data_IF_267982106470
#
_entry.id   IF_267982106470
#
_cell.length_a   1.000
_cell.length_b   1.000
_cell.length_c   1.000
_cell.angle_alpha   90.00
_cell.angle_beta   90.00
_cell.angle_gamma   90.00
#
_symmetry.space_group_name_H-M   'P 1'
#
loop_
_entity.id
_entity.type
_entity.pdbx_description
1 polymer ?
#
# COMPACT_ATOMS: atom_id res chain seq x y z
N UNK A 1 65.07 12.63 -51.81
CA UNK A 1 63.67 12.96 -51.86
C UNK A 1 63.26 14.04 -50.79
N UNK A 2 63.56 15.35 -50.73
CA UNK A 2 63.32 15.91 -49.59
C UNK A 2 61.93 16.53 -49.97
N UNK A 3 61.05 15.81 -48.94
CA UNK A 3 59.91 16.37 -48.67
C UNK A 3 59.64 17.95 -48.09
N UNK A 4 59.27 18.35 -49.06
CA UNK A 4 58.83 20.10 -48.82
C UNK A 4 57.63 20.25 -47.87
N UNK A 5 58.27 20.65 -46.88
CA UNK A 5 57.10 20.66 -46.11
C UNK A 5 56.78 22.90 -46.65
N UNK A 6 55.70 22.25 -47.19
CA UNK A 6 54.61 23.64 -46.92
C UNK A 6 54.14 24.65 -46.10
N UNK A 7 54.15 25.55 -45.52
CA UNK A 7 54.02 26.71 -44.92
C UNK A 7 52.23 25.67 -44.84
N UNK A 8 51.83 25.84 -45.67
CA UNK A 8 50.07 25.95 -46.03
C UNK A 8 49.45 24.83 -44.79
N UNK A 9 50.35 23.69 -44.68
CA UNK A 9 49.88 22.01 -44.20
C UNK A 9 50.01 22.84 -42.75
N UNK A 10 50.68 23.17 -41.83
CA UNK A 10 50.60 23.57 -40.66
C UNK A 10 49.62 24.82 -40.08
N UNK A 11 49.28 25.60 -40.99
CA UNK A 11 47.97 26.59 -40.69
C UNK A 11 46.70 25.51 -41.37
N UNK A 12 46.65 24.95 -42.19
CA UNK A 12 45.58 23.66 -42.47
C UNK A 12 45.38 23.05 -41.47
N UNK A 13 46.37 22.59 -40.23
CA UNK A 13 46.21 21.57 -39.24
C UNK A 13 46.10 22.59 -38.17
N UNK A 14 46.28 23.25 -37.78
CA UNK A 14 46.17 24.46 -36.72
C UNK A 14 44.59 24.90 -36.97
N UNK A 15 43.86 25.27 -37.93
CA UNK A 15 42.15 25.05 -38.33
C UNK A 15 41.34 24.03 -38.07
N UNK A 16 42.29 22.92 -38.31
CA UNK A 16 41.56 21.64 -37.60
C UNK A 16 41.15 21.57 -36.37
N UNK A 17 42.48 22.12 -35.75
CA UNK A 17 42.31 21.97 -34.56
C UNK A 17 41.69 22.77 -34.08
N UNK A 18 41.79 23.81 -34.46
CA UNK A 18 40.44 25.02 -33.17
C UNK A 18 39.30 24.17 -34.16
N UNK A 19 38.76 23.85 -35.15
CA UNK A 19 37.10 23.60 -35.14
C UNK A 19 37.22 22.07 -34.13
N UNK A 20 38.16 20.99 -34.11
CA UNK A 20 37.99 20.01 -32.83
C UNK A 20 38.11 20.56 -31.71
N UNK A 21 39.10 21.61 -31.40
CA UNK A 21 38.52 22.33 -29.93
C UNK A 21 37.27 22.86 -29.72
N UNK A 22 36.58 23.94 -30.41
CA UNK A 22 35.27 24.19 -30.60
C UNK A 22 34.13 23.15 -30.42
N UNK A 23 34.73 22.09 -31.18
CA UNK A 23 33.32 20.93 -31.02
C UNK A 23 33.48 20.55 -29.56
N UNK A 24 34.96 20.18 -29.11
CA UNK A 24 35.19 19.41 -27.59
C UNK A 24 34.52 20.72 -26.34
N UNK A 25 34.93 22.28 -26.75
CA UNK A 25 34.29 22.92 -25.91
C UNK A 25 32.87 22.69 -26.03
N UNK A 26 31.92 22.80 -26.91
CA UNK A 26 30.65 22.80 -27.24
C UNK A 26 30.00 21.24 -26.42
N UNK A 27 31.31 20.36 -26.43
CA UNK A 27 30.55 19.13 -25.90
C UNK A 27 30.75 19.17 -24.46
N UNK A 28 31.91 19.84 -23.93
CA UNK A 28 32.24 19.57 -22.56
C UNK A 28 31.60 20.69 -21.48
N UNK A 29 31.31 21.33 -22.00
CA UNK A 29 30.70 22.58 -20.47
C UNK A 29 29.16 23.62 -20.95
N UNK A 30 28.27 22.11 -21.19
CA UNK A 30 26.77 22.65 -20.16
C UNK A 30 26.75 22.93 -18.99
N UNK A 31 27.21 24.12 -18.74
CA UNK A 31 27.37 24.09 -16.98
C UNK A 31 25.75 24.62 -16.33
N UNK A 32 25.23 25.22 -17.66
CA UNK A 32 23.29 25.30 -17.72
C UNK A 32 22.86 25.49 -18.93
N UNK A 33 21.66 23.90 -19.01
CA UNK A 33 20.67 24.24 -20.46
C UNK A 33 19.86 24.30 -19.73
N UNK A 34 19.22 25.49 -20.46
CA UNK A 34 17.68 25.73 -20.28
C UNK A 34 16.63 24.90 -21.82
N UNK A 35 16.41 23.81 -21.33
CA UNK A 35 15.38 23.47 -22.62
C UNK A 35 13.83 24.52 -22.52
N UNK A 36 13.73 25.60 -23.54
CA UNK A 36 13.15 26.48 -24.05
C UNK A 36 12.00 26.09 -24.72
N UNK A 37 12.07 24.91 -25.52
CA UNK A 37 11.23 24.62 -26.20
C UNK A 37 11.77 22.72 -27.12
N UNK A 38 10.86 21.94 -27.14
CA UNK A 38 11.50 20.33 -27.42
C UNK A 38 11.38 19.89 -26.48
N UNK A 39 11.92 18.61 -25.53
CA UNK A 39 12.29 17.87 -25.16
C UNK A 39 13.88 17.09 -24.46
N UNK A 40 13.90 16.46 -23.58
CA UNK A 40 14.86 15.80 -23.41
C UNK A 40 14.89 14.32 -23.75
N UNK A 41 15.28 13.10 -24.54
CA UNK A 41 15.29 11.83 -24.62
C UNK A 41 16.71 11.69 -24.59
N UNK A 42 16.60 10.67 -23.38
CA UNK A 42 17.99 9.61 -23.31
C UNK A 42 18.21 8.41 -23.84
N UNK A 43 19.19 7.98 -24.47
CA UNK A 43 19.16 6.72 -24.62
C UNK A 43 19.92 5.74 -24.53
N UNK A 44 20.07 4.95 -25.16
CA UNK A 44 21.56 4.18 -24.45
C UNK A 44 21.27 3.54 -23.08
N UNK A 45 20.64 3.47 -22.24
CA UNK A 45 20.66 3.23 -20.60
C UNK A 45 21.79 4.73 -19.90
N UNK A 46 21.10 5.60 -20.83
CA UNK A 46 21.45 7.50 -20.16
C UNK A 46 20.66 7.23 -19.01
N UNK A 47 21.43 7.96 -17.87
CA UNK A 47 20.66 8.33 -17.14
C UNK A 47 20.65 10.12 -16.60
N UNK A 48 19.34 10.25 -15.94
CA UNK A 48 19.07 11.48 -15.18
C UNK A 48 19.88 11.45 -13.40
N UNK A 49 20.65 12.10 -13.02
CA UNK A 49 21.00 12.43 -11.80
C UNK A 49 21.34 13.50 -11.27
N UNK A 50 20.69 14.15 -10.14
CA UNK A 50 20.77 15.10 -9.10
C UNK A 50 21.72 14.55 -8.32
N UNK A 51 22.84 15.77 -7.74
CA UNK A 51 23.40 15.53 -6.13
C UNK A 51 23.56 16.94 -5.88
N UNK A 52 23.18 16.68 -4.60
CA UNK A 52 22.90 17.74 -3.65
C UNK A 52 24.42 18.42 -3.50
N UNK A 53 24.84 19.09 -2.68
CA UNK A 53 26.11 20.43 -2.37
C UNK A 53 26.69 18.93 -1.28
N UNK A 54 26.01 18.32 -0.45
CA UNK A 54 26.79 17.06 -0.04
C UNK A 54 27.26 15.93 -0.39
N UNK A 55 27.26 16.19 -1.73
CA UNK A 55 27.38 15.17 -2.62
C UNK A 55 26.41 13.50 -2.60
N UNK A 56 25.28 14.34 -1.88
CA UNK A 56 23.96 12.60 -1.87
C UNK A 56 23.50 12.87 -3.59
N UNK A 57 22.78 11.67 -3.86
CA UNK A 57 22.21 11.70 -4.58
C UNK A 57 20.61 12.16 -4.33
N UNK A 58 20.22 13.44 -4.65
CA UNK A 58 18.63 13.30 -4.45
C UNK A 58 17.74 12.89 -5.27
N UNK A 59 18.21 13.09 -6.98
CA UNK A 59 17.15 12.23 -7.60
C UNK A 59 17.98 11.36 -8.74
N UNK A 60 17.34 10.35 -9.32
CA UNK A 60 18.08 9.42 -10.16
C UNK A 60 16.85 8.71 -10.97
N UNK A 61 17.30 9.06 -12.52
CA UNK A 61 15.82 8.01 -13.19
C UNK A 61 17.23 7.43 -14.49
N UNK A 62 16.80 6.37 -14.62
CA UNK A 62 17.70 5.70 -15.39
C UNK A 62 17.74 4.12 -14.87
N UNK A 63 18.64 3.12 -15.26
CA UNK A 63 18.57 1.74 -15.27
C UNK A 63 19.62 1.55 -13.31
N UNK A 64 18.63 0.73 -12.50
CA UNK A 64 19.01 0.38 -11.60
C UNK A 64 20.80 -0.76 -12.04
N UNK A 65 21.28 -1.47 -11.40
CA UNK A 65 22.12 -2.73 -11.53
C UNK A 65 21.85 -3.79 -12.14
N UNK A 66 20.37 -4.44 -12.14
CA UNK A 66 19.79 -5.57 -12.98
C UNK A 66 19.19 -4.80 -14.53
N UNK A 67 20.02 -3.46 -14.79
CA UNK A 67 18.80 -2.81 -15.93
C UNK A 67 17.01 -2.53 -15.64
N UNK A 68 16.77 -3.03 -14.62
CA UNK A 68 15.60 -2.34 -14.83
C UNK A 68 15.41 -1.23 -14.55
N UNK A 69 14.44 -0.05 -15.17
CA UNK A 69 14.40 1.21 -15.38
C UNK A 69 13.90 1.84 -13.93
N UNK A 70 14.75 2.55 -13.12
CA UNK A 70 13.87 2.99 -11.86
C UNK A 70 14.32 4.66 -11.56
N UNK A 71 13.49 4.95 -10.94
CA UNK A 71 12.85 6.47 -10.11
C UNK A 71 13.59 6.46 -8.45
N UNK A 72 14.31 6.71 -8.44
CA UNK A 72 14.44 7.29 -7.00
C UNK A 72 14.37 8.52 -6.54
N UNK A 73 14.05 9.26 -5.37
CA UNK A 73 13.73 10.68 -4.78
C UNK A 73 14.37 10.25 -3.78
N UNK A 74 15.42 10.95 -3.04
CA UNK A 74 15.91 11.06 -2.14
C UNK A 74 15.52 12.58 -0.99
N UNK A 75 15.60 12.38 0.45
CA UNK A 75 15.37 13.65 1.61
C UNK A 75 16.86 14.10 1.81
N UNK A 76 16.97 15.45 1.77
CA UNK A 76 18.06 15.72 2.49
C UNK A 76 19.23 15.39 3.35
N UNK A 77 20.04 14.78 2.86
CA UNK A 77 20.34 13.68 3.65
C UNK A 77 20.43 11.92 3.33
N UNK A 78 20.18 11.63 2.10
CA UNK A 78 20.61 10.79 1.34
C UNK A 78 19.42 9.37 1.38
N UNK A 79 18.28 9.95 2.68
CA UNK A 79 17.23 8.97 3.01
C UNK A 79 16.40 8.85 1.49
N UNK A 80 15.93 7.64 0.93
CA UNK A 80 14.64 6.99 0.04
C UNK A 80 13.53 8.18 0.56
N UNK A 81 12.83 8.82 -0.35
CA UNK A 81 10.97 9.62 -0.15
C UNK A 81 10.39 8.68 -1.39
N UNK A 82 10.66 8.65 -2.38
CA UNK A 82 9.86 8.07 -3.79
C UNK A 82 10.90 6.82 -4.17
N UNK A 83 10.67 5.48 -4.89
CA UNK A 83 11.45 4.71 -5.55
C UNK A 83 10.59 3.84 -6.35
N UNK A 84 11.16 3.37 -7.30
CA UNK A 84 10.57 2.36 -7.99
C UNK A 84 11.31 1.22 -7.76
N UNK A 85 11.23 -0.35 -7.43
CA UNK A 85 11.98 -1.46 -7.19
C UNK A 85 11.24 -2.27 -8.16
N UNK A 86 12.35 -3.60 -8.22
CA UNK A 86 11.55 -4.36 -8.94
C UNK A 86 11.30 -5.93 -7.64
N UNK A 87 10.16 -6.27 -7.80
CA UNK A 87 9.45 -7.64 -6.70
C UNK A 87 10.07 -8.66 -7.38
N UNK A 88 11.44 -9.35 -7.09
CA UNK A 88 11.74 -10.82 -7.33
C UNK A 88 10.85 -11.75 -6.92
N UNK A 89 9.77 -11.54 -6.33
CA UNK A 89 9.10 -12.67 -5.82
C UNK A 89 8.18 -12.42 -6.67
N UNK A 90 7.15 -11.52 -7.08
CA UNK A 90 5.70 -11.44 -8.21
C UNK A 90 6.61 -11.17 -9.58
N UNK A 91 7.60 -10.78 -10.16
CA UNK A 91 8.35 -10.35 -11.21
C UNK A 91 7.98 -8.96 -11.82
N UNK A 92 7.50 -8.23 -10.94
CA UNK A 92 6.64 -6.55 -10.81
C UNK A 92 7.37 -6.09 -10.51
N UNK A 93 7.60 -4.88 -11.34
CA UNK A 93 8.26 -3.62 -10.31
C UNK A 93 7.03 -2.66 -10.12
N UNK A 94 7.31 -1.92 -8.98
CA UNK A 94 6.26 -1.80 -7.64
C UNK A 94 7.07 0.15 -7.10
N UNK A 95 6.29 1.32 -7.26
CA UNK A 95 6.39 2.34 -6.63
C UNK A 95 6.30 2.20 -4.44
N UNK A 96 7.08 2.80 -4.20
CA UNK A 96 6.90 3.10 -2.76
C UNK A 96 7.43 4.54 -2.53
N UNK A 97 6.38 5.37 -2.29
CA UNK A 97 6.70 6.50 -0.86
C UNK A 97 7.05 6.16 0.32
N UNK A 98 8.10 6.17 0.88
CA UNK A 98 8.17 5.97 2.39
C UNK A 98 8.51 7.33 3.22
N UNK A 99 8.59 6.94 4.97
CA UNK A 99 9.03 8.14 6.09
C UNK A 99 10.20 8.65 5.72
N UNK A 100 10.58 8.85 6.85
CA UNK A 100 12.46 9.13 7.00
C UNK A 100 13.03 8.36 7.47
N UNK A 101 12.19 6.82 8.48
CA UNK A 101 12.84 6.18 8.73
C UNK A 101 12.87 4.80 7.45
N UNK A 102 12.53 4.58 6.58
CA UNK A 102 12.30 3.78 5.71
C UNK A 102 11.00 3.09 5.48
N UNK A 103 9.72 3.61 6.45
CA UNK A 103 8.79 2.72 6.33
C UNK A 103 7.92 2.71 4.85
N UNK A 104 7.36 2.17 4.23
CA UNK A 104 6.70 2.22 3.18
C UNK A 104 5.03 3.21 3.92
N UNK A 105 5.01 4.18 3.38
CA UNK A 105 3.50 4.83 3.51
C UNK A 105 2.44 4.59 2.49
N UNK A 106 2.59 4.39 0.91
CA UNK A 106 1.83 4.51 0.11
C UNK A 106 2.56 3.50 -0.88
N UNK A 107 2.31 2.47 -1.58
CA UNK A 107 3.15 1.57 -2.42
C UNK A 107 2.03 1.08 -3.37
N UNK A 108 2.01 0.86 -4.78
CA UNK A 108 1.08 -0.29 -5.67
C UNK A 108 1.73 -1.66 -4.60
N UNK A 109 0.74 -2.97 -5.13
CA UNK A 109 0.72 -3.67 -4.95
C UNK A 109 1.60 -4.70 -5.93
N UNK A 110 2.60 -4.91 -6.27
CA UNK A 110 3.78 -6.21 -6.86
C UNK A 110 2.86 -7.16 -6.94
N UNK A 111 2.55 -8.15 -6.05
CA UNK A 111 1.76 -9.29 -5.78
C UNK A 111 1.03 -9.29 -6.68
N UNK A 112 -0.33 -8.45 -6.79
CA UNK A 112 -1.74 -8.88 -7.73
C UNK A 112 -1.08 -8.18 -8.91
N UNK A 113 -0.27 -6.96 -8.93
CA UNK A 113 -0.35 -5.71 -9.57
C UNK A 113 -1.23 -4.93 -9.82
N UNK A 114 -2.56 -5.02 -8.99
CA UNK A 114 -3.72 -3.73 -8.83
C UNK A 114 -3.59 -3.12 -7.56
N UNK A 115 -4.12 -2.21 -7.58
CA UNK A 115 -4.23 -1.06 -6.19
C UNK A 115 -3.40 -0.98 -5.98
N UNK A 116 -3.43 -0.21 -4.12
CA UNK A 116 -2.10 0.16 -3.31
C UNK A 116 -2.04 -1.22 -2.47
N UNK A 117 -1.05 -0.81 -2.42
CA UNK A 117 -0.65 -2.28 -0.90
C UNK A 117 -0.82 -1.20 0.22
N UNK A 118 -0.16 -0.39 -0.19
CA UNK A 118 -0.30 0.51 1.51
C UNK A 118 -1.38 1.86 1.33
N UNK A 119 -1.96 2.28 2.38
CA UNK A 119 -2.17 2.17 3.29
C UNK A 119 -3.41 0.76 3.32
N UNK A 120 -3.97 0.52 4.62
CA UNK A 120 -4.84 -0.03 4.74
C UNK A 120 -5.97 0.34 5.01
N UNK A 121 -7.02 0.22 4.59
CA UNK A 121 -7.87 1.10 4.38
C UNK A 121 -9.41 1.06 5.46
N UNK A 122 -9.66 1.59 6.77
CA UNK A 122 -10.52 1.30 7.66
C UNK A 122 -11.96 1.51 7.32
N UNK A 123 -12.55 0.09 7.40
CA UNK A 123 -14.59 0.02 7.27
C UNK A 123 -15.12 0.32 8.40
N UNK A 124 -15.10 1.52 8.44
CA UNK A 124 -16.40 2.09 9.62
C UNK A 124 -17.37 1.35 9.84
N UNK A 125 -17.18 0.32 10.93
CA UNK A 125 -18.24 -0.57 11.35
C UNK A 125 -19.24 0.17 12.52
N UNK A 126 -20.23 -0.21 12.57
CA UNK A 126 -21.87 0.87 13.30
C UNK A 126 -22.19 -0.72 14.22
N UNK A 127 -22.25 -0.51 15.29
CA UNK A 127 -23.37 -1.73 16.28
C UNK A 127 -24.81 -1.68 15.77
N UNK A 128 -25.10 -2.63 15.23
CA UNK A 128 -26.95 -2.80 15.20
C UNK A 128 -27.70 -3.28 16.31
N UNK A 129 -27.17 -3.25 17.32
CA UNK A 129 -27.45 -3.45 19.17
C UNK A 129 -27.19 -2.70 20.31
N UNK A 130 -27.73 -3.12 20.71
CA UNK A 130 -27.64 -2.20 22.29
C UNK A 130 -26.90 -3.65 23.22
N UNK A 131 -25.93 -3.07 23.50
CA UNK A 131 -25.14 -3.87 24.62
C UNK A 131 -25.94 -4.56 25.60
N UNK A 132 -26.23 -5.78 26.20
CA UNK A 132 -27.08 -6.29 27.52
C UNK A 132 -25.67 -6.94 28.27
N UNK A 133 -25.32 -6.56 29.62
CA UNK A 133 -24.39 -6.81 30.29
C UNK A 133 -25.01 -7.52 31.77
N UNK A 134 -24.96 -9.00 32.09
CA UNK A 134 -25.56 -9.06 33.25
C UNK A 134 -25.38 -7.93 34.39
N UNK A 135 -26.64 -7.41 34.90
CA UNK A 135 -26.13 -6.61 36.15
C UNK A 135 -26.91 -5.01 35.18
N UNK A 136 -27.68 -5.08 34.03
CA UNK A 136 -27.77 -3.93 33.71
C UNK A 136 -28.69 -2.39 34.58
N UNK A 137 -27.58 -2.00 35.02
CA UNK A 137 -27.71 -0.20 35.32
C UNK A 137 -27.06 0.53 34.49
N UNK A 138 -28.19 1.35 33.74
CA UNK A 138 -27.62 2.38 32.96
C UNK A 138 -26.63 3.32 33.24
N UNK A 139 -25.34 3.24 32.60
CA UNK A 139 -24.45 4.46 32.93
C UNK A 139 -23.22 3.52 33.80
N UNK A 140 -22.98 2.41 33.50
CA UNK A 140 -21.67 1.41 33.73
C UNK A 140 -20.79 1.17 32.36
N UNK A 141 -19.61 0.89 33.19
CA UNK A 141 -19.08 0.84 31.51
C UNK A 141 -18.84 -0.32 31.16
N UNK A 142 -19.33 -0.48 30.22
CA UNK A 142 -19.20 -1.80 29.43
C UNK A 142 -18.14 -2.26 28.93
N UNK A 143 -17.56 -3.64 28.90
CA UNK A 143 -15.87 -4.06 28.83
C UNK A 143 -16.45 -4.07 27.17
N UNK A 144 -17.01 -4.69 26.58
CA UNK A 144 -17.43 -4.91 25.35
C UNK A 144 -19.10 -5.24 25.05
N UNK A 145 -18.49 -4.77 23.58
CA UNK A 145 -20.04 -4.61 23.16
C UNK A 145 -20.66 -6.71 23.00
N UNK A 146 -21.73 -6.69 23.70
CA UNK A 146 -22.19 -8.37 23.92
C UNK A 146 -24.04 -8.49 24.02
N UNK A 147 -24.54 -9.77 23.37
CA UNK A 147 -25.70 -9.35 23.40
C UNK A 147 -26.13 -10.93 24.04
N UNK A 148 -27.25 -10.83 25.16
CA UNK A 148 -27.87 -12.55 25.19
C UNK A 148 -27.90 -13.11 24.09
N UNK A 149 -27.79 -14.41 24.23
CA UNK A 149 -28.03 -15.33 23.52
C UNK A 149 -29.85 -15.61 22.52
N UNK A 150 -30.68 -15.55 24.03
CA UNK A 150 -32.22 -15.36 24.12
C UNK A 150 -32.44 -14.04 22.85
N UNK A 151 -31.86 -13.41 22.81
CA UNK A 151 -32.02 -12.13 21.53
C UNK A 151 -31.50 -12.60 20.03
N UNK A 152 -31.10 -13.49 19.86
CA UNK A 152 -30.11 -13.91 18.73
C UNK A 152 -31.18 -14.90 18.68
N UNK A 153 -31.96 -14.74 18.08
CA UNK A 153 -32.94 -15.78 16.86
C UNK A 153 -32.41 -15.90 15.44
N UNK A 154 -32.20 -17.24 15.07
CA UNK A 154 -31.31 -17.67 13.78
C UNK A 154 -30.00 -16.77 13.86
N UNK A 155 -29.94 -16.31 12.07
CA UNK A 155 -28.56 -15.33 11.99
C UNK A 155 -28.78 -13.72 12.29
N UNK A 156 -28.42 -13.10 13.09
CA UNK A 156 -28.96 -11.86 13.41
C UNK A 156 -27.73 -10.71 12.72
N UNK A 157 -27.37 -10.04 12.33
CA UNK A 157 -27.18 -8.90 12.01
C UNK A 157 -26.42 -7.97 13.23
N UNK A 158 -25.27 -7.82 13.73
CA UNK A 158 -24.60 -7.31 14.68
C UNK A 158 -23.99 -6.00 14.42
N UNK A 159 -22.99 -5.76 13.31
CA UNK A 159 -22.46 -5.04 12.81
C UNK A 159 -22.93 -4.50 11.24
N UNK A 160 -22.76 -3.44 10.89
CA UNK A 160 -22.99 -2.60 9.49
C UNK A 160 -22.17 -1.59 9.31
N UNK A 161 -21.47 -1.64 7.72
CA UNK A 161 -20.93 -0.67 7.57
C UNK A 161 -21.27 -0.55 5.79
N UNK A 162 -20.87 0.78 5.49
CA UNK A 162 -21.15 0.80 3.53
C UNK A 162 -19.68 1.81 3.58
N UNK A 163 -19.04 0.99 2.38
CA UNK A 163 -17.42 1.32 2.32
C UNK A 163 -17.29 1.07 0.84
N UNK A 164 -16.79 1.67 -0.29
CA UNK A 164 -16.07 1.63 -1.41
C UNK A 164 -15.01 0.07 -0.77
N UNK A 165 -15.65 -0.70 -1.67
CA UNK A 165 -14.22 -1.99 -1.28
C UNK A 165 -13.03 -1.26 -2.29
N UNK A 166 -11.60 -1.12 -2.25
CA UNK A 166 -10.68 -0.61 -3.15
C UNK A 166 -9.71 -2.01 -2.76
N UNK A 167 -9.61 -2.60 -1.67
CA UNK A 167 -8.32 -3.73 -1.49
C UNK A 167 -9.24 -5.03 -2.00
N UNK A 168 -8.57 -6.11 -2.67
CA UNK A 168 -9.67 -7.26 -2.31
C UNK A 168 -9.32 -8.32 -1.00
N UNK A 169 -8.95 -7.88 -0.16
CA UNK A 169 -8.80 -8.80 0.74
C UNK A 169 -9.43 -8.15 1.64
N UNK A 170 -10.15 -8.47 2.82
CA UNK A 170 -10.71 -7.71 4.81
C UNK A 170 -10.62 -8.42 5.46
N UNK A 171 -10.35 -7.98 6.46
CA UNK A 171 -10.12 -8.45 8.09
C UNK A 171 -11.04 -7.81 8.64
N UNK A 172 -11.07 -8.52 9.81
CA UNK A 172 -11.71 -7.77 11.04
C UNK A 172 -11.10 -8.56 12.48
N UNK A 173 -10.84 -7.40 13.50
CA UNK A 173 -10.12 -7.87 14.51
C UNK A 173 -11.46 -7.61 15.78
N UNK A 174 -11.68 -8.13 16.23
CA UNK A 174 -13.05 -8.35 17.45
C UNK A 174 -12.86 -9.23 18.82
N UNK A 175 -13.38 -8.66 19.29
CA UNK A 175 -14.09 -9.35 21.03
C UNK A 175 -14.58 -10.53 20.42
N UNK A 176 -14.42 -11.62 20.50
CA UNK A 176 -15.30 -13.14 20.03
C UNK A 176 -15.21 -14.14 21.27
N UNK A 177 -16.58 -14.82 20.85
CA UNK A 177 -16.58 -15.90 22.19
C UNK A 177 -17.69 -15.55 23.24
N UNK A 178 -17.58 -16.13 23.95
CA UNK A 178 -18.69 -16.19 25.23
C UNK A 178 -17.93 -15.59 26.30
N UNK A 179 -19.16 -14.54 26.51
CA UNK A 179 -19.32 -13.64 27.48
C UNK A 179 -19.06 -14.21 28.73
N UNK A 180 -20.27 -15.02 28.88
CA UNK A 180 -20.91 -15.50 30.18
C UNK A 180 -21.93 -16.73 29.59
N UNK A 181 -21.53 -17.77 30.56
CA UNK A 181 -22.64 -19.14 30.44
C UNK A 181 -22.05 -19.75 29.12
N UNK A 182 -22.33 -20.70 28.35
CA UNK A 182 -21.92 -21.81 27.09
C UNK A 182 -22.47 -21.89 26.13
N UNK A 183 -22.18 -20.34 25.52
CA UNK A 183 -23.21 -20.15 23.84
C UNK A 183 -22.05 -20.63 23.13
N UNK A 184 -22.16 -21.47 22.01
CA UNK A 184 -21.76 -21.71 20.54
C UNK A 184 -22.20 -20.53 19.39
N UNK A 185 -21.05 -19.82 19.49
CA UNK A 185 -21.92 -19.02 17.97
C UNK A 185 -21.26 -19.18 17.04
N UNK A 186 -21.37 -18.79 15.87
CA UNK A 186 -21.14 -18.65 14.23
C UNK A 186 -21.39 -17.58 13.88
N UNK A 187 -19.92 -16.44 13.56
CA UNK A 187 -20.07 -15.34 12.71
C UNK A 187 -19.78 -15.42 11.73
N UNK A 188 -20.59 -14.67 10.91
CA UNK A 188 -20.55 -14.21 8.92
C UNK A 188 -19.43 -13.02 8.90
N UNK A 189 -18.91 -12.46 8.15
CA UNK A 189 -18.92 -11.92 7.61
C UNK A 189 -19.68 -11.29 6.23
N UNK A 190 -20.44 -10.86 5.75
CA UNK A 190 -21.11 -10.67 4.93
C UNK A 190 -20.74 -9.32 4.09
N UNK A 191 -21.24 -8.96 2.28
CA UNK A 191 -21.09 -8.18 1.42
C UNK A 191 -22.18 -8.59 0.61
N UNK A 192 -22.87 -7.40 0.38
CA UNK A 192 -24.69 -7.39 -0.33
C UNK A 192 -25.28 -8.71 -0.16
N UNK A 193 -24.93 -9.53 1.37
CA UNK A 193 -25.65 -10.53 2.23
C UNK A 193 -25.10 -11.59 1.24
N UNK A 194 -23.97 -11.86 0.51
CA UNK A 194 -22.87 -12.56 -0.14
C UNK A 194 -22.27 -13.23 1.28
N UNK A 195 -21.94 -14.19 1.91
CA UNK A 195 -21.16 -14.62 2.73
C UNK A 195 -19.71 -14.86 2.18
N UNK A 196 -18.79 -14.22 2.75
CA UNK A 196 -17.43 -13.73 2.51
C UNK A 196 -16.35 -14.48 3.31
N UNK A 197 -16.95 -14.81 4.64
CA UNK A 197 -16.14 -15.59 5.55
C UNK A 197 -17.16 -15.80 6.87
N UNK A 198 -16.59 -16.94 7.55
CA UNK A 198 -17.10 -17.13 8.66
C UNK A 198 -16.00 -18.53 9.53
N UNK A 199 -16.58 -18.05 10.76
CA UNK A 199 -15.64 -18.48 12.04
C UNK A 199 -16.86 -18.81 12.99
N UNK A 200 -16.38 -19.97 13.79
CA UNK A 200 -17.24 -19.92 15.37
C UNK A 200 -16.26 -20.41 16.54
N UNK A 201 -16.77 -19.52 17.15
CA UNK A 201 -16.22 -19.79 18.56
C UNK A 201 -17.22 -19.97 20.16
N UNK A 202 -16.16 -21.32 20.64
CA UNK A 202 -17.73 -21.93 21.93
C UNK A 202 -16.49 -21.86 23.33
N UNK A 203 -15.18 -20.87 23.14
CA UNK A 203 -14.63 -20.55 24.56
C UNK A 203 -15.14 -19.04 24.52
N UNK A 204 -14.54 -18.92 26.14
CA UNK A 204 -14.55 -17.52 26.86
C UNK A 204 -13.95 -16.69 25.88
N UNK A 205 -14.24 -15.13 25.69
CA UNK A 205 -14.30 -14.11 25.05
C UNK A 205 -13.01 -14.02 24.87
N UNK A 206 -12.12 -13.59 23.90
CA UNK A 206 -11.36 -13.47 23.44
C UNK A 206 -11.21 -12.55 22.21
N UNK A 207 -9.66 -11.97 22.18
CA UNK A 207 -9.75 -10.82 21.09
C UNK A 207 -8.43 -11.42 19.88
N UNK A 208 -9.14 -11.47 18.82
CA UNK A 208 -7.68 -12.20 17.80
C UNK A 208 -9.03 -11.19 16.44
N UNK A 209 -8.10 -11.71 15.32
CA UNK A 209 -8.27 -11.11 14.17
C UNK A 209 -8.66 -12.50 13.02
N UNK A 210 -9.90 -12.12 12.01
CA UNK A 210 -10.27 -13.05 11.38
C UNK A 210 -9.74 -12.55 9.97
N UNK A 211 -10.20 -12.93 8.95
CA UNK A 211 -9.53 -12.99 7.72
C UNK A 211 -7.93 -13.83 6.99
N UNK A 212 -7.29 -13.54 6.19
CA UNK A 212 -7.77 -12.61 4.89
C UNK A 212 -9.29 -13.29 4.62
N UNK A 213 -10.27 -12.33 4.08
CA UNK A 213 -11.27 -12.93 2.95
C UNK A 213 -10.99 -12.33 1.73
N UNK A 214 -11.42 -13.23 0.84
CA UNK A 214 -11.19 -12.59 -0.33
C UNK A 214 -12.67 -12.10 -0.98
N UNK A 215 -12.54 -10.48 -1.25
CA UNK A 215 -13.38 -9.81 -1.59
C UNK A 215 -13.51 -9.05 -2.84
N UNK A 216 -12.38 -9.65 -3.54
CA UNK A 216 -11.97 -9.46 -5.43
C UNK A 216 -13.65 -8.66 -5.97
N UNK A 217 -14.38 -9.67 -6.39
CA UNK A 217 -15.74 -9.92 -7.05
C UNK A 217 -16.36 -8.23 -6.97
N UNK A 218 -15.76 -7.60 -5.57
CA UNK A 218 -16.59 -6.12 -5.22
C UNK A 218 -15.93 -4.80 -4.66
N UNK A 219 -14.86 -5.11 -5.71
CA UNK A 219 -14.00 -3.47 -5.94
C UNK A 219 -14.11 -2.26 -6.62
N UNK A 220 -14.04 -1.58 -6.05
CA UNK A 220 -14.30 -0.50 -6.83
C UNK A 220 -15.56 0.62 -6.80
N UNK A 221 -16.58 -0.65 -6.09
CA UNK A 221 -18.35 -0.02 -5.70
C UNK A 221 -18.60 -0.50 -4.64
N UNK A 222 -19.63 1.00 -4.20
CA UNK A 222 -20.27 0.59 -2.43
C UNK A 222 -20.51 -0.19 -2.53
N UNK A 223 -20.23 -1.22 -1.08
CA UNK A 223 -20.80 -2.19 -0.51
C UNK A 223 -21.39 -2.28 0.67
N UNK A 224 -22.49 -2.83 0.69
CA UNK A 224 -22.64 -3.19 2.26
C UNK A 224 -22.43 -4.42 3.03
N UNK A 225 -21.51 -4.03 4.01
CA UNK A 225 -20.30 -4.68 5.12
C UNK A 225 -21.39 -5.44 6.04
N UNK A 226 -21.36 -6.39 6.53
CA UNK A 226 -22.31 -6.78 7.62
C UNK A 226 -21.42 -8.10 8.25
N UNK A 227 -21.34 -8.12 9.64
CA UNK A 227 -21.18 -9.11 10.69
C UNK A 227 -22.26 -9.39 10.89
N UNK A 228 -22.51 -10.67 10.75
CA UNK A 228 -23.94 -11.27 11.88
C UNK A 228 -23.50 -12.46 12.46
N UNK A 229 -24.13 -12.74 13.69
CA UNK A 229 -23.84 -13.92 14.58
C UNK A 229 -25.32 -14.97 14.77
N UNK A 230 -24.79 -15.95 14.86
CA UNK A 230 -25.79 -16.95 14.94
C UNK A 230 -25.69 -17.88 16.49
N UNK A 231 -26.39 -18.15 17.20
CA UNK A 231 -26.32 -19.39 18.45
C UNK A 231 -26.32 -20.67 18.16
N UNK A 232 -25.97 -21.15 17.81
CA UNK A 232 -25.96 -22.74 17.15
C UNK A 232 -26.11 -23.71 18.49
N UNK A 233 -25.83 -23.38 19.58
CA UNK A 233 -26.29 -24.42 20.66
C UNK A 233 -25.65 -23.14 22.31
N UNK A 234 -26.11 -23.85 23.19
CA UNK A 234 -25.70 -23.09 24.31
C UNK A 234 -26.51 -21.76 24.76
N UNK A 235 -26.54 -21.57 26.11
CA UNK A 235 -27.12 -20.16 26.26
C UNK A 235 -25.82 -19.52 27.09
N UNK A 236 -26.29 -17.84 27.43
CA UNK A 236 -25.85 -16.74 28.32
C UNK A 236 -25.25 -15.97 27.01
N UNK A 237 -24.33 -14.87 27.25
CA UNK A 237 -23.76 -13.41 26.81
C UNK A 237 -22.75 -13.98 25.59
N UNK A 238 -23.38 -13.50 24.23
CA UNK A 238 -22.42 -13.71 23.04
C UNK A 238 -21.63 -12.14 22.91
N UNK A 239 -19.98 -12.27 23.41
CA UNK A 239 -19.05 -11.45 22.73
C UNK A 239 -19.46 -11.45 21.17
N UNK A 240 -19.30 -9.57 20.77
CA UNK A 240 -19.42 -9.69 19.17
C UNK A 240 -18.87 -8.16 19.17
N UNK A 241 -17.80 -7.40 19.72
CA UNK A 241 -17.29 -6.45 19.16
C UNK A 241 -16.13 -6.35 18.27
N UNK A 242 -16.34 -5.59 17.17
CA UNK A 242 -15.90 -5.12 16.57
C UNK A 242 -14.21 -3.83 16.58
N UNK A 243 -13.91 -4.54 16.69
CA UNK A 243 -12.37 -3.16 17.07
C UNK A 243 -11.77 -2.61 16.04
N UNK A 244 -11.58 -3.28 14.69
CA UNK A 244 -11.44 -2.71 13.57
C UNK A 244 -11.52 -3.55 12.43
N UNK A 245 -12.46 -3.50 10.90
CA UNK A 245 -12.40 -4.08 9.98
C UNK A 245 -11.30 -2.92 8.74
N UNK A 246 -10.44 -3.60 8.36
CA UNK A 246 -9.41 -3.12 7.40
C UNK A 246 -9.63 -3.88 5.86
N UNK A 247 -9.58 -3.17 4.55
CA UNK A 247 -9.33 -3.55 3.48
C UNK A 247 -7.26 -3.49 3.31
N UNK A 248 -7.24 -4.15 2.79
CA UNK A 248 -5.46 -4.48 2.39
C UNK A 248 -5.53 -5.18 0.93
N UNK A 249 -4.24 -5.16 0.70
CA UNK A 249 -4.25 -5.71 -0.87
C UNK A 249 -3.79 -7.91 -0.71
N UNK A 250 -2.99 -7.82 0.33
CA UNK A 250 -2.02 -8.92 0.50
C UNK A 250 -1.99 -9.50 1.68
#
# INVERSE_FOLDING_TARGET
MGQVNHPDDLLTRMKRLESELAEVRKKVGVNSATINQGGLTLKNDSYLRMIDDNGDQILYVGPDDDGRQVIEIRREGGSLLLYTAGSEQFGRDYFALTDSQGNVIVSDDAATGLGLARPWIPVPMYPLFISSTANDVTGKPIGYWSLDSSEISGEQEMWEAEATISHPQIYVTGTWGQGNGDPSITYRLTIDGTTVGTWSDSSAVSIYSVGPFDVTDWIYEWRTIKITAEVTSGSGIVGCHVRGCWLRQT
#
